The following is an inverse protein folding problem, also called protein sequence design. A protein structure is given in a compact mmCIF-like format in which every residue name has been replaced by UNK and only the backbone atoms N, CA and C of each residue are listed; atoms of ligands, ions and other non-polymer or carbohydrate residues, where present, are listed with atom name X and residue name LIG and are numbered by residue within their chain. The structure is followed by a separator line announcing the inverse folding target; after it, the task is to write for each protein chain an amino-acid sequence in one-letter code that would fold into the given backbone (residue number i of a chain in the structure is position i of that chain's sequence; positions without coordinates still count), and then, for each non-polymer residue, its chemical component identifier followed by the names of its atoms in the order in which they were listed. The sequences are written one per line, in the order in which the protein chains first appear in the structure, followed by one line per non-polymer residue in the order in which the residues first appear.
data_IF_426563216218
#
_entry.id   IF_426563216218
#
_cell.length_a   1.000
_cell.length_b   1.000
_cell.length_c   1.000
_cell.angle_alpha   90.00
_cell.angle_beta   90.00
_cell.angle_gamma   90.00
#
_symmetry.space_group_name_H-M   'P 1'
#
loop_
_entity.id
_entity.type
_entity.pdbx_description
1 polymer ?
#
# COMPACT_ATOMS: atom_id res chain seq x y z
N UNK A 1 -0.48 22.30 35.92
CA UNK A 1 0.14 22.92 34.39
C UNK A 1 1.53 22.90 33.97
N UNK A 2 1.54 22.60 33.31
CA UNK A 2 2.74 22.12 31.52
C UNK A 2 2.63 20.81 30.83
N UNK A 3 1.09 20.69 30.39
CA UNK A 3 1.19 19.21 29.47
C UNK A 3 1.34 19.93 27.97
N UNK A 4 3.04 20.20 27.97
CA UNK A 4 3.56 20.33 26.74
C UNK A 4 3.65 18.68 25.97
N UNK A 5 2.15 18.74 25.42
CA UNK A 5 2.38 17.78 24.29
C UNK A 5 3.51 17.85 23.24
N UNK A 6 4.44 17.51 23.94
CA UNK A 6 5.83 17.43 22.30
C UNK A 6 4.66 16.47 21.05
N UNK A 7 4.04 16.66 20.38
CA UNK A 7 3.78 16.02 19.05
C UNK A 7 5.33 15.94 18.91
N UNK A 8 6.14 14.58 18.82
CA UNK A 8 6.71 14.12 17.80
C UNK A 8 5.95 13.91 16.52
N UNK A 9 6.32 14.55 15.57
CA UNK A 9 5.60 14.43 14.53
C UNK A 9 6.74 12.84 13.68
N UNK A 10 6.60 12.19 13.77
CA UNK A 10 7.27 11.27 13.07
C UNK A 10 7.33 10.93 11.59
N UNK A 11 8.50 10.62 10.97
CA UNK A 11 8.78 10.94 9.47
C UNK A 11 9.24 9.40 8.86
N UNK A 12 8.74 9.03 7.62
CA UNK A 12 9.12 7.83 7.19
C UNK A 12 9.87 8.27 5.43
N UNK A 13 10.16 7.79 5.46
CA UNK A 13 10.75 7.71 4.33
C UNK A 13 10.42 6.56 3.00
N UNK A 14 9.57 7.15 1.66
CA UNK A 14 9.13 7.17 0.49
C UNK A 14 10.26 6.19 0.03
N UNK A 15 10.49 4.94 -0.60
CA UNK A 15 11.39 4.26 -0.98
C UNK A 15 10.48 3.70 -2.69
N UNK A 16 11.52 2.61 -3.29
CA UNK A 16 11.30 1.56 -4.32
C UNK A 16 10.22 0.55 -3.59
N UNK A 17 11.09 0.31 -2.23
CA UNK A 17 10.92 -0.75 -1.64
C UNK A 17 9.52 -0.35 -0.63
N UNK A 18 8.95 0.49 -1.32
CA UNK A 18 7.51 1.21 -0.40
C UNK A 18 7.94 2.16 0.85
N UNK A 19 7.12 2.27 2.13
CA UNK A 19 7.23 3.09 3.20
C UNK A 19 8.77 2.59 4.43
N UNK A 20 9.84 3.26 4.46
CA UNK A 20 10.59 2.48 5.53
C UNK A 20 10.46 3.63 6.40
N UNK A 21 10.22 2.80 7.42
CA UNK A 21 9.92 3.44 8.83
C UNK A 21 10.61 1.82 10.00
N UNK A 22 11.46 2.88 10.68
CA UNK A 22 12.30 1.97 12.03
C UNK A 22 13.14 0.76 11.36
N UNK A 23 14.05 0.76 9.80
CA UNK A 23 14.14 -0.59 9.63
C UNK A 23 13.07 -1.18 9.02
N UNK A 24 11.50 -0.63 8.75
CA UNK A 24 10.57 -1.86 7.97
C UNK A 24 9.99 -1.64 6.95
N UNK A 25 9.70 -1.95 6.56
CA UNK A 25 8.94 -1.40 5.12
C UNK A 25 7.34 -1.67 4.91
N UNK A 26 6.85 -0.43 4.82
CA UNK A 26 4.90 -1.00 5.04
C UNK A 26 4.60 -0.54 3.17
N UNK A 27 3.43 -0.83 2.90
CA UNK A 27 2.59 -0.21 2.29
C UNK A 27 1.10 -0.19 2.70
N UNK A 28 0.51 0.82 1.60
CA UNK A 28 -0.63 1.14 1.37
C UNK A 28 -1.71 1.03 0.72
N UNK A 29 -2.94 1.30 0.31
CA UNK A 29 -3.93 1.02 -1.05
C UNK A 29 -3.31 2.36 -1.61
N UNK A 30 -3.06 3.77 -1.18
CA UNK A 30 -2.66 4.92 -1.70
C UNK A 30 -1.22 4.79 -2.07
N UNK A 31 -0.30 4.56 -1.75
CA UNK A 31 1.02 4.12 -2.50
C UNK A 31 1.03 3.16 -3.49
N UNK A 32 -0.02 1.92 -3.07
CA UNK A 32 -0.03 1.34 -4.37
C UNK A 32 -0.68 1.60 -5.55
N UNK A 33 -1.89 2.56 -5.52
CA UNK A 33 -2.63 3.15 -6.36
C UNK A 33 -1.94 4.51 -7.36
N UNK A 34 -1.05 5.03 -6.52
CA UNK A 34 -0.79 6.37 -7.17
C UNK A 34 0.97 5.72 -7.64
N UNK A 35 1.46 4.40 -6.99
CA UNK A 35 2.45 3.95 -7.70
C UNK A 35 3.78 4.73 -6.98
N UNK A 36 3.97 4.68 -5.94
CA UNK A 36 4.64 5.63 -4.92
C UNK A 36 6.27 5.26 -5.34
N UNK A 37 6.24 3.65 -5.50
CA UNK A 37 7.58 2.83 -5.51
C UNK A 37 7.68 3.33 -6.86
N UNK A 38 7.35 3.53 -8.38
CA UNK A 38 8.10 3.70 -9.25
C UNK A 38 8.41 5.70 -9.67
N UNK A 39 7.82 6.61 -8.65
CA UNK A 39 7.94 7.92 -8.61
C UNK A 39 9.46 7.77 -7.80
N UNK A 40 9.58 6.97 -6.75
CA UNK A 40 11.18 6.76 -5.51
C UNK A 40 12.21 6.18 -6.55
N UNK A 41 11.89 5.76 -7.14
CA UNK A 41 12.88 5.41 -8.38
C UNK A 41 13.75 6.89 -8.58
N UNK A 42 13.00 7.76 -9.10
CA UNK A 42 13.55 9.39 -9.13
C UNK A 42 14.53 9.91 -7.97
N UNK A 43 14.15 9.81 -7.02
CA UNK A 43 13.86 10.50 -5.45
C UNK A 43 12.87 10.20 -4.54
N UNK A 44 13.33 9.77 -3.72
CA UNK A 44 12.77 9.17 -2.40
C UNK A 44 12.11 10.61 -1.36
N UNK A 45 11.07 10.39 -0.92
CA UNK A 45 10.74 11.35 -0.15
C UNK A 45 10.34 10.79 0.94
N UNK A 46 9.90 12.08 1.99
CA UNK A 46 9.51 11.91 3.41
C UNK A 46 8.22 12.48 3.87
N UNK A 47 7.56 11.29 4.21
CA UNK A 47 6.13 11.78 4.72
C UNK A 47 6.28 11.24 6.36
N UNK A 48 4.89 12.41 6.84
CA UNK A 48 4.54 12.24 8.47
C UNK A 48 3.81 11.36 8.45
N UNK A 49 4.38 10.59 9.64
CA UNK A 49 3.59 9.71 10.50
C UNK A 49 2.45 10.35 11.87
N UNK A 50 1.22 10.15 11.55
CA UNK A 50 0.57 10.62 12.82
C UNK A 50 0.01 9.54 13.60
N UNK A 51 0.39 8.45 13.74
CA UNK A 51 0.36 7.48 14.48
C UNK A 51 0.90 5.68 14.31
N UNK A 52 1.90 5.60 15.10
CA UNK A 52 2.54 4.02 14.79
C UNK A 52 1.76 2.97 15.89
N UNK A 53 1.13 1.98 15.54
CA UNK A 53 0.70 1.10 16.53
C UNK A 53 2.22 0.14 16.30
N UNK A 54 2.58 -0.04 17.69
CA UNK A 54 3.77 -1.19 17.69
C UNK A 54 2.97 -3.13 17.77
N UNK A 55 1.68 -2.80 17.72
CA UNK A 55 1.02 -4.27 18.84
C UNK A 55 0.25 -5.04 17.02
N UNK A 56 0.03 -4.08 16.24
CA UNK A 56 -0.46 -4.39 14.89
C UNK A 56 0.58 -4.35 13.82
N UNK A 57 1.75 -3.65 14.24
CA UNK A 57 2.64 -3.60 12.92
C UNK A 57 2.02 -2.60 11.93
N UNK A 58 1.14 -1.12 12.23
CA UNK A 58 0.57 -0.54 11.55
C UNK A 58 0.89 0.84 11.25
N UNK A 59 0.97 1.67 10.61
CA UNK A 59 1.19 3.04 10.21
C UNK A 59 -0.13 3.90 9.64
N UNK A 60 -0.08 5.45 10.32
CA UNK A 60 -1.50 5.94 9.74
C UNK A 60 -0.88 6.99 9.57
N UNK A 61 -0.84 7.21 8.32
CA UNK A 61 -0.57 8.72 7.60
C UNK A 61 -2.26 9.43 7.53
N UNK A 62 -2.12 10.63 8.06
CA UNK A 62 -3.19 11.69 8.02
C UNK A 62 -2.49 12.81 7.17
N UNK A 63 -3.58 12.80 5.66
CA UNK A 63 -3.05 13.64 4.60
C UNK A 63 -3.72 14.98 4.86
N UNK A 64 -4.77 15.43 5.67
CA UNK A 64 -5.66 16.41 6.55
C UNK A 64 -6.58 16.32 7.11
N UNK A 65 -7.39 16.85 7.78
CA UNK A 65 -8.50 17.01 8.81
C UNK A 65 -9.46 16.32 8.29
N UNK A 66 -9.70 16.36 7.20
CA UNK A 66 -11.11 16.01 6.12
C UNK A 66 -10.89 14.84 5.46
N UNK A 67 -9.95 14.73 5.32
CA UNK A 67 -9.44 13.04 4.77
C UNK A 67 -9.27 11.63 5.60
N UNK A 68 -9.77 10.44 5.54
CA UNK A 68 -9.49 9.76 6.04
C UNK A 68 -8.70 9.48 5.98
N UNK A 69 -7.97 8.25 7.51
CA UNK A 69 -6.90 8.15 8.23
C UNK A 69 -6.37 7.10 7.11
N UNK A 70 -5.11 7.30 6.27
CA UNK A 70 -5.11 6.05 6.06
C UNK A 70 -4.22 5.93 5.79
N UNK A 71 -4.30 3.97 6.57
CA UNK A 71 -3.78 2.74 7.12
C UNK A 71 -2.50 2.17 5.85
N UNK A 72 -1.37 2.01 6.84
CA UNK A 72 -0.47 1.13 5.81
C UNK A 72 -0.36 0.00 6.73
N UNK A 73 0.35 -1.18 6.43
CA UNK A 73 0.68 -2.36 7.16
C UNK A 73 1.74 -2.48 6.29
N UNK A 74 2.58 -3.75 7.74
CA UNK A 74 4.11 -3.87 6.99
C UNK A 74 3.79 -4.85 6.22
N UNK A 75 4.72 -4.54 4.95
CA UNK A 75 5.36 -5.77 4.12
C UNK A 75 5.96 -6.76 4.62
N UNK A 76 5.40 -8.22 4.56
CA UNK A 76 5.71 -9.38 5.43
C UNK A 76 6.67 -10.14 3.93
N UNK A 77 8.18 -9.73 4.55
CA UNK A 77 9.17 -10.88 3.69
C UNK A 77 8.76 -12.35 3.92
N UNK A 78 7.47 -12.63 2.75
CA UNK A 78 7.13 -13.92 2.80
C UNK A 78 8.45 -14.39 1.55
N UNK A 79 9.31 -14.95 2.22
CA UNK A 79 10.24 -15.68 1.04
C UNK A 79 9.28 -16.72 -0.15
N UNK A 80 8.75 -16.11 -1.07
CA UNK A 80 8.20 -17.18 -2.01
C UNK A 80 9.24 -18.16 -2.78
N UNK A 81 9.35 -19.17 -2.62
CA UNK A 81 10.24 -20.41 -3.32
C UNK A 81 10.32 -19.41 -4.93
N UNK A 82 11.28 -19.34 -5.67
CA UNK A 82 11.75 -19.16 -7.37
C UNK A 82 10.30 -19.92 -7.64
N UNK A 83 10.61 -21.30 -7.95
CA UNK A 83 9.43 -22.09 -8.60
C UNK A 83 8.05 -21.58 -8.45
N UNK A 84 7.72 -21.49 -7.34
CA UNK A 84 5.99 -20.59 -6.90
C UNK A 84 5.94 -19.31 -7.38
N UNK A 85 7.06 -18.64 -7.66
CA UNK A 85 7.18 -16.91 -7.97
C UNK A 85 7.08 -17.53 -9.87
N UNK A 86 6.97 -18.53 -10.68
CA UNK A 86 6.93 -18.91 -11.84
C UNK A 86 5.67 -19.20 -12.09
N UNK A 87 5.60 -19.93 -10.85
CA UNK A 87 3.54 -20.89 -11.49
C UNK A 87 2.79 -19.78 -11.28
N UNK A 88 2.87 -18.71 -10.18
CA UNK A 88 2.06 -17.63 -10.10
C UNK A 88 2.18 -16.99 -11.54
N UNK A 89 2.93 -16.62 -12.00
CA UNK A 89 3.34 -15.55 -13.19
C UNK A 89 2.99 -16.24 -14.39
N UNK A 90 2.89 -17.44 -14.96
CA UNK A 90 2.27 -18.29 -15.92
C UNK A 90 1.20 -17.98 -15.82
N UNK A 91 0.48 -18.05 -14.45
CA UNK A 91 -1.08 -18.87 -14.56
C UNK A 91 -1.60 -17.39 -14.35
N UNK A 92 -0.79 -16.45 -13.89
CA UNK A 92 -1.12 -14.68 -14.02
C UNK A 92 -1.38 -14.24 -15.65
N UNK A 93 -0.25 -14.91 -16.62
CA UNK A 93 -0.28 -14.59 -18.25
C UNK A 93 -1.25 -15.57 -19.12
N UNK A 94 -1.78 -16.78 -18.19
CA UNK A 94 -2.76 -17.69 -19.06
C UNK A 94 -4.50 -16.99 -18.50
N UNK A 95 -4.31 -16.34 -17.51
CA UNK A 95 -5.27 -15.44 -17.22
C UNK A 95 -5.81 -14.13 -17.62
N UNK A 96 -5.14 -13.67 -18.68
CA UNK A 96 -4.88 -12.16 -19.04
C UNK A 96 -4.84 -12.52 -20.25
N UNK A 97 -4.90 -13.62 -21.00
CA UNK A 97 -4.95 -14.63 -22.34
C UNK A 97 -6.44 -15.09 -22.88
N UNK A 98 -6.82 -15.24 -21.54
CA UNK A 98 -8.42 -15.84 -21.31
C UNK A 98 -9.36 -14.81 -22.04
N UNK A 99 -10.16 -14.70 -22.97
CA UNK A 99 -11.49 -14.23 -23.43
C UNK A 99 -11.69 -13.69 -22.33
N UNK A 100 -12.60 -12.69 -22.08
CA UNK A 100 -13.07 -11.56 -20.94
C UNK A 100 -14.40 -12.41 -21.23
N UNK A 101 -15.48 -13.28 -20.61
CA UNK A 101 -16.53 -13.81 -21.15
C UNK A 101 -17.69 -12.28 -21.21
N UNK A 102 -18.27 -11.99 -22.25
CA UNK A 102 -19.05 -10.88 -21.84
C UNK A 102 -19.87 -10.78 -21.02
N UNK A 103 -19.84 -9.88 -19.79
CA UNK A 103 -21.30 -10.07 -19.51
C UNK A 103 -22.54 -9.69 -19.54
N UNK A 104 -23.31 -10.55 -19.79
CA UNK A 104 -24.43 -10.80 -20.48
C UNK A 104 -25.19 -9.72 -19.98
N UNK A 105 -25.49 -8.52 -20.43
CA UNK A 105 -26.54 -7.49 -20.14
C UNK A 105 -27.35 -8.28 -20.39
N UNK A 106 -28.45 -8.73 -18.86
CA UNK A 106 -29.56 -8.90 -19.29
C UNK A 106 -30.34 -7.79 -18.60
N UNK A 107 -30.49 -7.19 -20.14
CA UNK A 107 -31.56 -6.52 -20.10
C UNK A 107 -33.06 -6.89 -19.68
N UNK A 108 -32.97 -5.96 -18.58
CA UNK A 108 -34.39 -6.66 -17.97
C UNK A 108 -35.51 -5.58 -18.42
N UNK A 109 -35.62 -5.18 -19.67
CA UNK A 109 -36.84 -4.98 -20.40
C UNK A 109 -37.78 -5.98 -20.28
N UNK A 110 -38.63 -5.68 -18.88
CA UNK A 110 -40.25 -6.18 -19.01
C UNK A 110 -41.06 -5.12 -18.54
N UNK A 111 -41.97 -4.99 -19.46
CA UNK A 111 -43.42 -4.21 -19.62
C UNK A 111 -44.03 -4.08 -18.18
#
# INVERSE_FOLDING_TARGET
MDDRVVDQEQFALVTIQGICFRDQYYSCREALKERWYEKAMIKGWMITIYKYNVHEDKLILRPSQNKPDIICSRINDVEISTKNREAYFTQMQQLKRMPRRKRQRKDRNKL
#
